data_IF_484863169288
#
_entry.id   IF_484863169288
#
_cell.length_a   1.000
_cell.length_b   1.000
_cell.length_c   1.000
_cell.angle_alpha   90.00
_cell.angle_beta   90.00
_cell.angle_gamma   90.00
#
_symmetry.space_group_name_H-M   'P 1'
#
loop_
_entity.id
_entity.type
_entity.pdbx_description
1 polymer ?
#
# COMPACT_ATOMS: atom_id res chain seq x y z
N UNK A 1 12.36 10.77 -4.99
CA UNK A 1 11.65 10.97 -4.51
C UNK A 1 12.03 12.39 -4.36
N UNK A 2 10.97 13.50 -4.63
CA UNK A 2 11.82 14.75 -3.78
C UNK A 2 10.71 15.51 -2.47
N UNK A 3 10.46 14.22 -1.98
CA UNK A 3 9.93 14.38 -0.32
C UNK A 3 11.41 15.02 0.66
N UNK A 4 11.33 16.29 1.01
CA UNK A 4 12.38 17.01 1.59
C UNK A 4 12.03 16.61 3.07
N UNK A 5 10.42 16.04 3.99
CA UNK A 5 10.16 16.33 5.00
C UNK A 5 9.37 14.70 5.03
N UNK A 6 9.69 13.86 5.94
CA UNK A 6 9.06 12.54 6.17
C UNK A 6 8.65 12.26 7.61
N UNK A 7 7.12 11.99 7.96
CA UNK A 7 6.82 12.15 9.37
C UNK A 7 7.14 13.08 10.41
N UNK A 8 7.23 14.11 9.78
CA UNK A 8 7.67 16.18 10.33
C UNK A 8 9.26 16.08 10.93
N UNK A 9 10.05 14.86 10.26
CA UNK A 9 11.45 14.94 9.74
C UNK A 9 12.05 15.23 8.49
N UNK A 10 12.94 15.73 8.78
CA UNK A 10 13.50 16.00 6.93
C UNK A 10 14.32 14.39 6.66
N UNK A 11 13.72 14.60 5.18
CA UNK A 11 14.53 13.04 4.91
C UNK A 11 16.53 12.95 4.22
N UNK A 12 15.98 11.71 4.15
CA UNK A 12 17.62 11.23 3.96
C UNK A 12 18.11 12.13 2.60
N UNK A 13 17.48 12.23 1.63
CA UNK A 13 17.51 12.87 0.44
C UNK A 13 17.56 14.34 0.51
N UNK A 14 16.74 14.91 2.00
CA UNK A 14 16.94 16.51 2.47
C UNK A 14 18.53 16.75 3.13
N UNK A 15 19.15 15.54 4.06
CA UNK A 15 20.32 16.35 4.58
C UNK A 15 21.50 15.74 3.58
N UNK A 16 21.45 14.73 2.75
CA UNK A 16 22.65 14.17 2.06
C UNK A 16 22.74 13.85 0.41
N UNK A 17 21.47 14.65 -0.57
CA UNK A 17 21.09 14.75 -1.54
C UNK A 17 20.84 13.17 -1.95
N UNK A 18 19.99 13.41 -3.06
CA UNK A 18 19.46 11.82 -3.52
C UNK A 18 20.52 10.81 -3.96
N UNK A 19 21.61 10.92 -4.52
CA UNK A 19 22.61 10.17 -4.44
C UNK A 19 22.74 9.42 -3.38
N UNK A 20 23.56 10.35 -2.33
CA UNK A 20 23.71 9.49 -1.16
C UNK A 20 22.27 9.01 -0.47
N UNK A 21 21.39 9.38 -0.85
CA UNK A 21 20.17 8.86 -0.18
C UNK A 21 19.79 6.91 -0.54
N UNK A 22 19.96 7.19 -2.26
CA UNK A 22 19.94 5.44 -2.75
C UNK A 22 21.50 4.79 -2.21
N UNK A 23 22.82 5.40 -2.73
CA UNK A 23 23.44 4.29 -2.02
C UNK A 23 23.50 3.87 -0.37
N UNK A 24 22.98 4.82 0.33
CA UNK A 24 22.57 4.60 1.71
C UNK A 24 21.18 3.22 1.63
N UNK A 25 20.25 3.51 1.02
CA UNK A 25 19.64 2.50 0.35
C UNK A 25 20.27 1.14 0.07
N UNK A 26 20.79 1.31 -0.75
CA UNK A 26 21.60 -0.14 -1.39
C UNK A 26 22.52 -0.76 0.00
N UNK A 27 23.14 0.07 0.73
CA UNK A 27 24.04 -0.30 1.67
C UNK A 27 22.86 -1.48 2.60
N UNK A 28 22.26 -0.76 3.42
CA UNK A 28 20.77 -1.09 3.93
C UNK A 28 20.36 -2.85 3.38
N UNK A 29 20.26 -2.40 2.42
CA UNK A 29 19.87 -3.41 1.66
C UNK A 29 20.77 -5.01 1.95
N UNK A 30 22.10 -4.59 1.06
CA UNK A 30 22.84 -5.32 1.19
C UNK A 30 23.52 -6.36 2.56
N UNK A 31 23.51 -4.99 3.70
CA UNK A 31 23.33 -5.86 4.74
C UNK A 31 22.92 -6.24 5.72
N UNK A 32 21.26 -6.67 4.86
CA UNK A 32 20.01 -7.30 5.25
C UNK A 32 20.56 -8.78 4.76
N UNK A 33 20.84 -8.80 3.47
CA UNK A 33 21.55 -9.77 2.88
C UNK A 33 22.56 -10.83 3.86
N UNK A 34 23.56 -10.05 3.92
CA UNK A 34 24.94 -10.36 4.62
C UNK A 34 24.76 -10.73 5.49
N UNK A 35 23.71 -10.45 6.45
CA UNK A 35 23.11 -10.81 8.15
C UNK A 35 22.64 -12.26 8.06
N UNK A 36 21.57 -12.17 6.88
CA UNK A 36 20.84 -13.79 6.66
C UNK A 36 21.58 -14.95 6.25
N UNK A 37 22.44 -14.75 5.56
CA UNK A 37 23.45 -15.31 5.05
C UNK A 37 24.07 -15.76 6.43
N UNK A 38 24.96 -15.04 6.79
CA UNK A 38 26.14 -15.50 7.87
C UNK A 38 25.07 -16.06 8.98
N UNK A 39 23.93 -15.75 9.35
CA UNK A 39 23.02 -16.58 10.53
C UNK A 39 22.02 -18.33 9.40
N UNK A 40 22.93 -18.30 8.76
CA UNK A 40 22.24 -19.19 7.63
C UNK A 40 20.49 -19.21 7.46
N UNK A 41 20.09 -17.93 7.62
CA UNK A 41 18.68 -18.22 7.46
C UNK A 41 17.89 -17.93 6.47
N UNK A 42 18.43 -19.01 5.76
CA UNK A 42 18.01 -19.64 4.31
C UNK A 42 16.27 -19.42 3.46
N UNK A 43 15.25 -19.83 4.56
CA UNK A 43 14.15 -19.92 5.05
C UNK A 43 13.88 -18.40 5.09
N UNK A 44 14.37 -17.13 5.97
CA UNK A 44 13.65 -16.03 6.30
C UNK A 44 14.19 -14.99 4.51
N UNK A 45 15.56 -15.26 4.20
CA UNK A 45 15.91 -15.05 3.16
C UNK A 45 15.75 -14.81 2.10
N UNK A 46 14.84 -16.16 1.59
CA UNK A 46 13.88 -16.87 0.35
C UNK A 46 12.62 -15.66 0.77
N UNK A 47 12.06 -15.65 2.00
CA UNK A 47 10.53 -14.73 1.52
C UNK A 47 11.02 -12.88 1.57
N UNK A 48 12.39 -12.98 2.15
CA UNK A 48 12.45 -11.70 1.83
C UNK A 48 12.91 -11.22 0.19
N UNK A 49 13.56 -11.96 0.06
CA UNK A 49 14.10 -11.60 -1.71
C UNK A 49 13.02 -11.82 -2.11
N UNK A 50 11.77 -12.71 -2.20
CA UNK A 50 10.40 -12.87 -3.18
C UNK A 50 9.53 -11.48 -2.64
N UNK A 51 9.38 -11.16 -1.85
CA UNK A 51 8.78 -9.88 -1.28
C UNK A 51 9.30 -8.83 -2.27
N UNK A 52 10.67 -8.50 -2.20
CA UNK A 52 11.60 -7.39 -2.86
C UNK A 52 11.09 -7.60 -4.21
N UNK A 53 11.12 -8.53 -4.79
CA UNK A 53 10.96 -8.68 -6.38
C UNK A 53 9.60 -8.73 -6.90
N UNK A 54 8.41 -8.58 -5.68
CA UNK A 54 7.07 -8.27 -5.76
C UNK A 54 7.29 -6.58 -5.60
N UNK A 55 7.47 -6.15 -4.65
CA UNK A 55 7.48 -4.57 -4.68
C UNK A 55 8.31 -4.15 -5.64
N UNK A 56 9.35 -4.39 -6.92
CA UNK A 56 9.97 -3.88 -7.19
C UNK A 56 9.13 -4.29 -8.67
N UNK A 57 8.87 -4.93 -9.10
CA UNK A 57 7.29 -5.20 -10.25
C UNK A 57 6.23 -4.62 -10.10
N UNK A 58 5.66 -4.63 -8.79
CA UNK A 58 4.43 -3.63 -9.02
C UNK A 58 4.63 -2.11 -9.44
N UNK A 59 5.77 -2.05 -8.83
CA UNK A 59 6.48 -0.03 -8.96
C UNK A 59 6.55 -0.21 -10.21
N UNK A 60 6.73 -0.85 -10.90
CA UNK A 60 7.26 -0.82 -12.51
C UNK A 60 5.57 -0.88 -13.21
N UNK A 61 5.06 -1.51 -12.92
CA UNK A 61 3.24 -2.12 -13.52
C UNK A 61 2.73 -0.50 -12.81
N UNK A 62 2.56 -0.67 -12.16
CA UNK A 62 2.02 1.00 -11.53
C UNK A 62 2.89 2.01 -12.55
N UNK A 63 3.68 2.86 -12.43
CA UNK A 63 4.75 3.27 -13.35
C UNK A 63 3.92 3.40 -14.90
N UNK A 64 3.87 2.14 -15.43
CA UNK A 64 3.09 1.84 -17.25
C UNK A 64 1.57 2.19 -16.74
N UNK A 65 1.37 1.63 -15.61
CA UNK A 65 -0.51 2.11 -15.67
C UNK A 65 -0.53 3.28 -15.90
N UNK A 66 0.21 4.10 -14.70
CA UNK A 66 -0.03 5.71 -14.57
C UNK A 66 -0.11 6.70 -15.81
N UNK A 67 1.42 6.34 -16.62
CA UNK A 67 1.42 6.56 -18.04
C UNK A 67 0.40 6.31 -19.14
N UNK A 68 -0.22 5.03 -19.27
CA UNK A 68 -1.24 4.96 -19.99
C UNK A 68 -2.81 5.01 -19.84
N UNK A 69 -3.18 5.19 -17.95
CA UNK A 69 -4.15 6.04 -17.77
C UNK A 69 -5.13 4.73 -17.97
N UNK A 70 -4.70 3.37 -17.62
CA UNK A 70 -5.64 2.38 -18.22
C UNK A 70 -5.54 1.26 -16.98
N UNK A 71 -5.96 2.02 -15.83
CA UNK A 71 -6.28 1.11 -14.52
C UNK A 71 -7.45 -0.34 -14.72
N UNK A 72 -7.33 -1.34 -14.54
CA UNK A 72 -7.97 -2.36 -14.44
C UNK A 72 -8.70 -2.57 -12.82
N UNK A 73 -9.45 -3.17 -11.93
CA UNK A 73 -9.61 -3.43 -10.91
C UNK A 73 -8.57 -4.89 -10.50
N UNK A 74 -8.38 -5.80 -11.41
CA UNK A 74 -7.58 -7.12 -11.73
C UNK A 74 -6.07 -6.08 -11.40
N UNK A 75 -5.51 -5.36 -12.23
CA UNK A 75 -4.35 -4.42 -12.00
C UNK A 75 -4.12 -3.77 -10.70
N UNK A 76 -5.44 -2.65 -10.69
CA UNK A 76 -5.01 -2.28 -9.07
C UNK A 76 -4.86 -3.40 -7.83
N UNK A 77 -5.66 -4.34 -7.75
CA UNK A 77 -5.33 -5.68 -6.49
C UNK A 77 -4.24 -6.06 -6.75
N UNK A 78 -3.83 -6.64 -8.00
CA UNK A 78 -1.93 -6.75 -8.21
C UNK A 78 -1.10 -5.26 -7.91
N UNK A 79 -0.91 -4.43 -8.13
CA UNK A 79 0.00 -3.46 -7.84
C UNK A 79 -0.36 -3.34 -6.20
N UNK A 80 -1.30 -3.21 -5.58
CA UNK A 80 -1.39 -3.20 -3.91
C UNK A 80 -0.70 -4.22 -3.36
N UNK A 81 -1.14 -5.39 -3.92
CA UNK A 81 -0.39 -6.58 -3.26
C UNK A 81 0.92 -6.85 -3.21
N UNK A 82 1.44 -6.57 -4.72
CA UNK A 82 3.19 -6.62 -4.91
C UNK A 82 3.84 -5.38 -4.62
N UNK A 83 3.11 -4.23 -4.47
CA UNK A 83 3.94 -2.59 -3.95
C UNK A 83 3.88 -3.26 -2.42
N UNK A 84 2.90 -3.29 -1.31
CA UNK A 84 2.80 -2.79 -0.27
C UNK A 84 2.43 -4.45 0.88
N UNK A 85 1.07 -5.30 0.31
CA UNK A 85 1.12 -6.30 0.83
C UNK A 85 2.00 -7.62 1.45
N UNK A 86 2.53 -7.72 -0.23
CA UNK A 86 3.80 -9.08 0.22
C UNK A 86 4.78 -8.79 0.81
N UNK A 87 5.30 -7.89 1.29
CA UNK A 87 6.36 -7.12 2.13
C UNK A 87 5.76 -7.30 4.17
N UNK A 88 4.68 -6.91 3.90
CA UNK A 88 3.81 -7.45 5.21
C UNK A 88 3.61 -9.05 5.33
N UNK A 89 3.18 -9.74 4.25
CA UNK A 89 2.99 -11.23 3.95
C UNK A 89 4.58 -11.90 4.66
N UNK A 90 5.32 -11.47 3.99
CA UNK A 90 6.60 -12.05 4.37
C UNK A 90 7.42 -11.41 5.70
N UNK A 91 6.99 -10.36 5.96
CA UNK A 91 7.31 -9.81 7.79
C UNK A 91 6.77 -11.07 8.67
N UNK A 92 5.31 -11.33 8.38
CA UNK A 92 4.15 -12.49 9.42
C UNK A 92 4.77 -13.72 8.88
N UNK A 93 5.70 -14.33 7.64
CA UNK A 93 6.06 -15.37 7.22
C UNK A 93 7.42 -15.50 8.32
N UNK A 94 8.23 -14.64 8.27
CA UNK A 94 9.62 -14.36 8.69
C UNK A 94 9.45 -14.77 10.62
N UNK A 95 8.78 -14.53 11.00
CA UNK A 95 8.19 -14.38 12.44
C UNK A 95 7.94 -15.48 12.33
N UNK A 96 7.32 -15.99 11.74
CA UNK A 96 6.71 -17.96 12.15
C UNK A 96 7.88 -18.91 12.31
N UNK A 97 8.78 -18.37 10.82
CA UNK A 97 9.99 -18.97 10.64
C UNK A 97 10.80 -19.32 12.21
N UNK A 98 11.14 -17.80 12.34
CA UNK A 98 12.20 -17.11 13.39
C UNK A 98 11.76 -18.28 14.81
N UNK A 99 10.58 -19.03 15.37
CA UNK A 99 10.33 -19.57 16.47
C UNK A 99 10.74 -21.20 15.86
N UNK A 100 10.69 -21.65 14.36
CA UNK A 100 10.86 -22.85 13.80
C UNK A 100 9.31 -23.39 13.40
N UNK A 101 8.12 -22.79 13.24
CA UNK A 101 7.02 -22.94 13.14
C UNK A 101 6.84 -23.83 11.70
N UNK A 102 5.80 -24.73 11.86
CA UNK A 102 5.38 -25.46 10.62
C UNK A 102 5.12 -24.56 9.50
N UNK A 103 5.10 -25.19 8.22
CA UNK A 103 4.95 -24.55 7.24
C UNK A 103 3.44 -24.07 6.54
N UNK A 104 2.51 -24.58 7.58
CA UNK A 104 1.24 -24.27 7.82
C UNK A 104 0.93 -22.89 8.37
N UNK A 105 1.79 -22.76 9.45
CA UNK A 105 1.82 -21.53 10.61
C UNK A 105 2.51 -20.97 9.72
N UNK A 106 3.12 -20.56 9.02
CA UNK A 106 4.29 -20.01 8.39
C UNK A 106 2.80 -18.99 6.95
N UNK A 107 2.75 -20.46 6.08
CA UNK A 107 1.60 -19.71 5.17
C UNK A 107 0.13 -18.64 5.99
N UNK A 108 -0.02 -19.48 7.04
CA UNK A 108 -1.58 -18.61 8.22
C UNK A 108 -1.22 -16.99 7.90
N UNK A 109 0.51 -17.02 9.08
CA UNK A 109 0.71 -15.81 9.21
C UNK A 109 1.37 -15.22 8.25
N UNK A 110 1.79 -15.49 6.80
CA UNK A 110 1.97 -14.86 5.59
C UNK A 110 0.56 -14.40 5.26
N UNK A 111 -0.73 -15.39 5.05
CA UNK A 111 -2.00 -14.86 4.63
C UNK A 111 -2.69 -13.65 5.78
N UNK A 112 -2.01 -13.83 6.75
CA UNK A 112 -3.02 -12.36 7.85
C UNK A 112 -1.65 -11.50 7.04
N UNK A 113 -0.88 -10.98 7.02
CA UNK A 113 -0.04 -10.07 6.73
C UNK A 113 -0.66 -9.47 5.42
N UNK A 114 -0.75 -10.16 4.13
CA UNK A 114 -0.52 -10.09 3.10
C UNK A 114 -2.05 -9.49 2.84
N UNK A 115 -3.10 -9.54 3.78
CA UNK A 115 -4.81 -8.74 3.54
C UNK A 115 -4.70 -8.41 4.12
N UNK A 116 -3.60 -7.89 5.35
CA UNK A 116 -3.96 -6.90 5.97
C UNK A 116 -3.54 -5.44 5.49
N UNK A 117 -2.07 -5.78 4.56
CA UNK A 117 -1.19 -5.40 3.66
C UNK A 117 -2.31 -4.34 2.56
N UNK A 118 -3.02 -5.30 1.98
CA UNK A 118 -4.01 -4.95 0.72
C UNK A 118 -5.22 -3.77 1.33
N UNK A 119 -5.68 -4.02 3.05
CA UNK A 119 -6.31 -3.05 3.47
C UNK A 119 -5.82 -1.97 4.49
N UNK A 120 -4.47 -1.81 4.50
CA UNK A 120 -3.55 -1.11 4.72
C UNK A 120 -3.44 0.04 3.94
N UNK A 121 -3.15 -0.59 2.21
CA UNK A 121 -2.95 0.70 1.40
C UNK A 121 -4.49 0.80 0.75
N UNK A 122 -5.24 0.12 0.86
CA UNK A 122 -6.93 0.90 0.63
C UNK A 122 -6.95 1.61 1.66
N UNK A 123 -6.67 1.76 2.78
CA UNK A 123 -6.71 3.78 3.66
C UNK A 123 -5.54 4.66 3.34
N UNK A 124 -4.41 3.78 2.38
CA UNK A 124 -3.57 5.06 2.49
C UNK A 124 -4.70 5.73 1.13
N UNK A 125 -5.07 5.01 0.34
CA UNK A 125 -6.16 5.72 -1.26
C UNK A 125 -7.15 6.19 -0.43
N UNK A 126 -7.88 5.87 0.92
CA UNK A 126 -8.57 6.94 1.32
C UNK A 126 -8.20 8.19 1.87
N UNK A 127 -7.31 8.02 2.39
CA UNK A 127 -6.87 9.10 3.17
C UNK A 127 -5.98 10.41 2.16
N UNK A 128 -5.96 10.00 0.85
CA UNK A 128 -5.43 10.97 -0.17
C UNK A 128 -6.76 11.60 -0.33
N UNK A 129 -7.97 11.57 -0.21
CA UNK A 129 -9.09 12.12 -0.41
C UNK A 129 -9.35 13.07 1.19
N UNK A 130 -8.87 12.85 2.20
CA UNK A 130 -9.58 13.37 3.33
C UNK A 130 -8.40 15.04 3.44
N UNK A 131 -8.86 16.35 4.00
CA UNK A 131 -8.17 17.47 4.20
C UNK A 131 -7.33 17.25 4.72
N UNK A 132 -6.41 18.22 4.28
CA UNK A 132 -4.70 18.42 4.86
C UNK A 132 -4.63 18.42 6.19
N UNK A 133 -5.74 19.29 6.88
CA UNK A 133 -5.49 19.49 8.61
C UNK A 133 -5.22 17.68 9.46
N UNK A 134 -6.32 17.30 8.91
CA UNK A 134 -6.12 15.75 9.27
C UNK A 134 -4.82 14.99 8.75
N UNK A 135 -4.60 14.86 7.41
CA UNK A 135 -3.08 14.00 6.98
C UNK A 135 -1.92 14.62 7.45
N UNK A 136 -1.76 16.48 7.46
CA UNK A 136 -1.18 16.90 7.14
C UNK A 136 -0.42 16.74 6.07
N UNK A 137 -0.78 16.57 4.69
CA UNK A 137 -0.30 16.38 3.32
C UNK A 137 -1.59 16.92 2.54
N UNK A 138 -1.34 17.61 0.97
CA UNK A 138 -2.28 18.38 0.48
C UNK A 138 -3.48 17.13 -0.21
N UNK A 139 -4.50 17.22 -0.44
CA UNK A 139 -5.79 16.21 -0.93
C UNK A 139 -5.12 15.80 -1.87
N UNK A 140 -5.32 14.62 -2.73
CA UNK A 140 -4.98 14.17 -3.74
C UNK A 140 -4.05 14.18 -4.50
N UNK A 141 -2.88 13.69 -3.76
CA UNK A 141 -1.74 13.51 -3.83
C UNK A 141 -1.77 12.38 -5.14
N UNK A 142 -1.90 11.19 -4.85
CA UNK A 142 -2.34 9.99 -6.27
C UNK A 142 -2.93 10.86 -7.41
N UNK A 143 -3.47 11.84 -7.07
CA UNK A 143 -4.16 12.27 -8.48
C UNK A 143 -3.22 13.03 -9.02
N UNK A 144 -2.61 13.96 -8.41
CA UNK A 144 -1.78 14.78 -8.82
C UNK A 144 -0.74 14.21 -9.62
N UNK A 145 -0.36 13.05 -9.48
CA UNK A 145 0.36 11.83 -9.99
C UNK A 145 0.18 11.23 -10.89
N UNK A 146 -1.33 11.37 -11.20
CA UNK A 146 -1.87 10.78 -11.91
C UNK A 146 -2.21 9.11 -12.13
N UNK A 147 -2.50 8.71 -10.44
CA UNK A 147 -2.37 7.62 -10.06
C UNK A 147 -4.13 7.37 -10.46
N UNK A 148 -4.63 6.13 -10.59
CA UNK A 148 -5.95 5.84 -10.65
C UNK A 148 -6.21 4.71 -8.86
N UNK A 149 -6.50 5.17 -7.98
CA UNK A 149 -6.66 4.35 -6.78
C UNK A 149 -8.57 3.65 -6.52
N UNK A 150 -8.48 3.24 -5.72
CA UNK A 150 -10.12 2.65 -5.65
C UNK A 150 -11.01 2.98 -6.08
N UNK A 151 -10.86 4.09 -4.89
CA UNK A 151 -11.92 5.37 -5.30
C UNK A 151 -12.42 5.89 -6.37
N UNK A 152 -11.57 6.34 -7.10
CA UNK A 152 -11.36 6.59 -8.00
C UNK A 152 -11.81 5.54 -9.72
N UNK A 153 -11.01 4.84 -9.68
CA UNK A 153 -12.15 3.48 -10.34
C UNK A 153 -12.93 2.78 -10.19
N UNK A 154 -13.45 2.77 -9.03
CA UNK A 154 -14.87 2.65 -8.95
C UNK A 154 -15.95 3.33 -9.55
N UNK A 155 -15.33 4.97 -9.63
CA UNK A 155 -16.36 5.62 -10.29
C UNK A 155 -16.28 6.10 -11.76
N UNK A 156 -14.92 5.27 -12.41
CA UNK A 156 -14.90 5.28 -13.90
C UNK A 156 -15.69 3.82 -14.29
N UNK A 157 -15.62 2.95 -13.60
CA UNK A 157 -16.21 1.69 -13.73
C UNK A 157 -17.74 1.84 -14.23
N UNK A 158 -18.51 2.66 -13.28
CA UNK A 158 -19.51 2.75 -13.46
C UNK A 158 -20.11 4.04 -14.08
N UNK A 159 -18.96 4.97 -14.71
CA UNK A 159 -19.71 6.19 -15.41
C UNK A 159 -20.34 6.11 -16.68
N UNK A 160 -20.61 6.68 -17.29
CA UNK A 160 -21.59 6.67 -18.57
C UNK A 160 -20.04 6.88 -19.67
N UNK A 161 -20.32 7.02 -20.97
CA UNK A 161 -18.94 6.90 -21.67
C UNK A 161 -18.31 8.03 -21.53
N UNK A 162 -19.07 8.71 -21.90
CA UNK A 162 -19.22 10.51 -21.63
C UNK A 162 -18.56 10.72 -20.66
N UNK A 163 -18.84 10.75 -19.40
CA UNK A 163 -18.06 11.11 -17.55
C UNK A 163 -16.83 10.46 -17.60
N UNK A 164 -17.05 9.18 -18.16
CA UNK A 164 -15.88 8.52 -18.02
C UNK A 164 -14.43 9.10 -18.50
N UNK A 165 -14.75 9.27 -20.02
CA UNK A 165 -13.73 10.42 -20.42
C UNK A 165 -13.37 11.77 -20.07
N UNK A 166 -14.32 12.20 -19.85
CA UNK A 166 -14.64 13.30 -19.22
C UNK A 166 -13.48 13.42 -17.91
N UNK A 167 -13.65 12.29 -16.62
CA UNK A 167 -12.75 12.22 -15.49
C UNK A 167 -11.53 11.67 -15.92
N UNK A 168 -11.36 11.16 -17.05
CA UNK A 168 -9.57 10.87 -17.58
C UNK A 168 -9.61 12.32 -17.79
N UNK A 169 -9.29 12.68 -18.92
CA UNK A 169 -9.54 14.26 -19.05
C UNK A 169 -8.84 15.11 -18.39
N UNK A 170 -9.61 14.71 -16.91
CA UNK A 170 -9.77 15.93 -16.00
C UNK A 170 -7.88 15.41 -15.11
N UNK A 171 -8.18 13.66 -15.20
CA UNK A 171 -6.86 13.66 -14.72
C UNK A 171 -5.62 13.66 -15.35
N UNK A 172 -5.58 13.30 -16.97
CA UNK A 172 -4.73 13.83 -17.58
C UNK A 172 -3.99 15.47 -17.12
N UNK A 173 -4.97 15.76 -17.14
CA UNK A 173 -4.72 17.47 -16.70
C UNK A 173 -4.58 17.76 -15.76
N UNK A 174 -4.39 17.43 -14.94
CA UNK A 174 -3.75 17.40 -13.04
C UNK A 174 -2.89 18.70 -12.86
N UNK A 175 -1.88 18.01 -14.00
CA UNK A 175 -0.65 19.15 -13.63
C UNK A 175 -0.91 20.71 -14.24
N UNK A 176 -1.80 20.61 -15.49
CA UNK A 176 -1.63 21.92 -15.73
C UNK A 176 -3.15 22.85 -15.56
N UNK A 177 -3.83 22.44 -14.51
CA UNK A 177 -5.29 22.58 -13.73
C UNK A 177 -5.82 21.93 -12.50
N UNK A 178 -4.41 22.23 -11.82
CA UNK A 178 -5.23 22.39 -10.19
C UNK A 178 -6.10 21.87 -9.51
N UNK A 179 -6.95 22.63 -10.01
CA UNK A 179 -8.78 22.56 -9.68
C UNK A 179 -9.40 21.61 -10.46
N UNK A 180 -8.42 20.06 -11.20
CA UNK A 180 -8.90 19.48 -11.44
C UNK A 180 -9.10 18.35 -10.85
N UNK A 181 -8.35 18.43 -9.45
CA UNK A 181 -7.98 17.76 -8.37
C UNK A 181 -9.63 17.64 -7.38
N UNK A 182 -9.93 18.98 -7.78
CA UNK A 182 -11.21 19.62 -6.51
C UNK A 182 -12.26 18.33 -7.03
N UNK A 183 -12.33 18.62 -8.75
CA UNK A 183 -13.36 18.27 -9.57
C UNK A 183 -13.27 16.52 -9.15
N UNK A 184 -12.40 16.07 -9.16
CA UNK A 184 -12.49 14.76 -9.20
C UNK A 184 -12.72 14.28 -7.76
N UNK A 185 -12.00 14.83 -6.90
CA UNK A 185 -12.43 14.23 -5.20
C UNK A 185 -14.07 14.46 -4.89
N UNK A 186 -14.73 15.55 -5.50
CA UNK A 186 -16.43 15.62 -5.49
C UNK A 186 -16.91 14.80 -6.31
N UNK A 187 -16.40 14.23 -7.18
CA UNK A 187 -16.86 13.23 -8.49
C UNK A 187 -16.96 11.72 -7.48
N UNK A 188 -15.78 11.26 -6.97
CA UNK A 188 -15.52 10.28 -6.25
C UNK A 188 -16.22 10.19 -5.01
N UNK A 189 -16.55 11.02 -3.99
CA UNK A 189 -17.48 11.33 -3.08
C UNK A 189 -19.08 11.84 -3.57
N UNK A 190 -19.43 11.82 -4.19
CA UNK A 190 -20.80 11.96 -5.01
C UNK A 190 -21.62 10.76 -5.53
N UNK A 191 -20.23 9.77 -5.88
CA UNK A 191 -20.52 8.55 -6.36
C UNK A 191 -21.03 7.38 -5.88
N UNK A 192 -20.15 7.51 -4.28
CA UNK A 192 -20.33 6.72 -3.51
C UNK A 192 -18.44 5.68 -3.25
N UNK A 193 -17.74 6.41 -4.77
CA UNK A 193 -16.25 5.78 -4.45
C UNK A 193 -15.71 5.31 -3.35
N UNK A 194 -15.79 6.31 -1.71
CA UNK A 194 -15.04 6.26 -1.04
C UNK A 194 -15.36 5.31 -0.21
N UNK A 195 -17.00 4.83 -0.19
CA UNK A 195 -17.75 4.09 0.76
C UNK A 195 -17.32 2.45 0.42
N UNK A 196 -17.39 2.66 -1.39
CA UNK A 196 -17.12 1.10 -1.78
C UNK A 196 -15.57 1.09 -1.08
N UNK A 197 -14.71 1.46 -1.26
CA UNK A 197 -13.10 1.79 -0.69
C UNK A 197 -13.24 1.56 0.83
N UNK A 198 -14.01 1.84 1.80
CA UNK A 198 -14.29 1.52 3.23
C UNK A 198 -14.37 -0.10 3.65
N UNK A 199 -15.94 -0.70 2.19
CA UNK A 199 -16.48 -1.41 2.08
C UNK A 199 -14.92 -2.65 2.05
N UNK A 200 -14.22 -2.54 0.97
CA UNK A 200 -13.24 -2.99 0.67
C UNK A 200 -12.83 -3.45 1.61
N UNK A 201 -12.03 -1.89 2.35
CA UNK A 201 -10.65 -2.03 3.24
C UNK A 201 -11.48 -3.06 4.54
N UNK A 202 -12.74 -3.08 4.97
CA UNK A 202 -13.51 -3.56 5.85
C UNK A 202 -13.16 -5.16 5.85
N UNK A 203 -13.65 -5.75 4.45
CA UNK A 203 -13.44 -7.00 3.93
C UNK A 203 -12.26 -7.89 3.81
N UNK A 204 -11.25 -6.68 3.41
CA UNK A 204 -9.68 -7.30 3.74
C UNK A 204 -9.33 -7.44 4.93
N UNK A 205 -10.05 -6.78 6.12
CA UNK A 205 -9.05 -6.47 7.65
C UNK A 205 -9.85 -7.62 8.02
N UNK A 206 -11.03 -8.12 8.07
CA UNK A 206 -11.91 -9.42 8.19
C UNK A 206 -11.31 -10.96 8.00
N UNK A 207 -11.37 -10.50 6.52
CA UNK A 207 -10.03 -11.91 6.08
C UNK A 207 -9.03 -12.00 6.79
N UNK A 208 -7.73 -10.93 6.61
CA UNK A 208 -7.01 -11.03 7.66
C UNK A 208 -7.02 -11.63 9.03
N UNK A 209 -8.29 -11.11 9.90
CA UNK A 209 -8.47 -11.70 11.10
C UNK A 209 -8.83 -13.06 11.25
N UNK A 210 -9.64 -13.49 10.27
CA UNK A 210 -9.99 -14.85 9.97
C UNK A 210 -8.39 -15.80 9.94
N UNK A 211 -7.64 -15.36 9.68
CA UNK A 211 -6.42 -16.68 9.83
C UNK A 211 -5.71 -16.54 10.98
N UNK A 212 -6.40 -15.61 12.39
CA UNK A 212 -5.67 -15.68 13.44
C UNK A 212 -6.85 -16.51 14.36
N UNK A 213 -7.70 -17.20 13.38
CA UNK A 213 -8.65 -18.04 14.06
C UNK A 213 -8.18 -19.33 14.64
N UNK A 214 -8.38 -19.77 15.91
CA UNK A 214 -7.91 -21.12 16.39
C UNK A 214 -6.79 -21.31 17.08
N UNK A 215 -5.93 -19.74 16.99
CA UNK A 215 -4.92 -19.64 18.07
C UNK A 215 -5.70 -19.31 19.29
N UNK A 216 -4.64 -20.03 20.20
CA UNK A 216 -4.82 -19.87 22.03
C UNK A 216 -5.00 -18.36 22.70
N UNK A 217 -5.98 -17.71 22.80
CA UNK A 217 -6.11 -16.42 23.73
C UNK A 217 -4.93 -16.52 24.43
N UNK A 218 -4.14 -15.29 24.02
CA UNK A 218 -3.06 -14.75 24.83
C UNK A 218 -2.96 -13.09 24.89
N UNK A 219 -1.67 -12.17 25.10
CA UNK A 219 -1.71 -10.92 25.02
C UNK A 219 -1.46 -10.37 23.71
N UNK A 220 -0.48 -11.65 22.76
CA UNK A 220 0.21 -11.65 21.46
C UNK A 220 -0.96 -11.71 20.61
N UNK A 221 -2.25 -12.36 20.82
CA UNK A 221 -3.59 -12.67 19.78
C UNK A 221 -3.96 -11.65 19.83
N UNK A 222 -4.41 -10.52 21.14
CA UNK A 222 -5.26 -9.35 21.18
C UNK A 222 -4.48 -8.01 20.28
N UNK A 223 -2.76 -8.57 20.94
CA UNK A 223 -2.39 -7.29 19.76
C UNK A 223 -2.52 -7.47 18.69
N UNK A 224 -2.35 -8.63 18.13
CA UNK A 224 -2.29 -8.33 16.69
C UNK A 224 -4.02 -7.84 16.04
N UNK A 225 -4.64 -8.56 16.77
CA UNK A 225 -6.28 -8.43 16.57
C UNK A 225 -6.16 -6.66 17.13
N UNK A 226 -5.97 -6.04 17.31
CA UNK A 226 -5.68 -4.95 18.38
C UNK A 226 -5.14 -3.60 16.90
N UNK A 227 -3.75 -4.45 16.42
CA UNK A 227 -2.89 -4.01 15.43
C UNK A 227 -3.91 -3.88 14.13
N UNK A 228 -4.36 -4.81 14.03
CA UNK A 228 -5.11 -4.99 12.27
C UNK A 228 -6.74 -3.91 12.64
N UNK A 229 -6.94 -3.86 13.63
CA UNK A 229 -7.99 -2.36 13.92
C UNK A 229 -6.98 -1.18 13.83
N UNK A 230 -6.20 -0.90 14.60
CA UNK A 230 -5.64 0.43 13.99
C UNK A 230 -5.18 0.64 12.99
N UNK A 231 -4.45 -0.21 12.20
CA UNK A 231 -4.32 0.00 10.45
C UNK A 231 -6.11 0.75 9.92
N UNK A 232 -6.71 0.31 10.26
CA UNK A 232 -8.30 0.87 9.85
C UNK A 232 -8.57 2.00 10.64
N UNK A 233 -8.25 2.70 12.13
CA UNK A 233 -8.37 3.50 12.45
C UNK A 233 -7.64 4.72 12.13
N UNK A 234 -6.97 4.80 11.75
CA UNK A 234 -5.62 5.66 11.82
C UNK A 234 -6.00 6.91 10.89
N UNK A 235 -5.94 8.08 11.46
CA UNK A 235 -6.24 9.18 10.36
C UNK A 235 -4.73 9.76 10.15
N UNK A 236 -3.54 9.23 10.24
CA UNK A 236 -2.85 9.58 9.15
C UNK A 236 -1.49 9.03 9.36
#
# INVERSE_FOLDING_TARGET
>A
DEAYVRRGKPSVNALWHARTAVLIGDYIFARTYHVCLQNKGWDMLTEVTRSIHEVSEGELIQTEQTEKLAMTREIYYDIIYKKTAALLGACGATGAISVGADEGHVNRMREFGNHLGVAFQIKDDILDYSPMEVTGKPTGGDMRERKITLPLLYVLERSTPAEHDLLLAKLSDVRNSPDNVEYLCRAVEQKGGLDHARQCMTEYRDKALAFLEGYPDSDVLRSLRLFADFVLARDK
#
